data_IF_540532433679
#
_entry.id   IF_540532433679
#
_cell.length_a   1.000
_cell.length_b   1.000
_cell.length_c   1.000
_cell.angle_alpha   90.00
_cell.angle_beta   90.00
_cell.angle_gamma   90.00
#
_symmetry.space_group_name_H-M   'P 1'
#
loop_
_entity.id
_entity.type
_entity.pdbx_description
1 polymer ?
#
# COMPACT_ATOMS: atom_id res chain seq x y z
N UNK A 1 -15.67 6.60 7.66
CA UNK A 1 -15.65 5.98 8.75
C UNK A 1 -14.07 5.02 8.82
N UNK A 2 -13.71 4.84 10.44
CA UNK A 2 -12.23 4.27 10.61
C UNK A 2 -12.78 2.92 11.59
N UNK A 3 -12.18 2.37 11.17
CA UNK A 3 -12.10 0.83 11.87
C UNK A 3 -10.76 -0.24 11.91
N UNK A 4 -10.57 -1.23 13.30
CA UNK A 4 -9.68 -2.60 13.31
C UNK A 4 -11.09 -3.43 12.79
N UNK A 5 -9.92 -4.13 12.45
CA UNK A 5 -10.78 -5.60 12.34
C UNK A 5 -10.08 -6.75 12.65
N UNK A 6 -10.06 -7.43 14.46
CA UNK A 6 -9.24 -7.92 15.00
C UNK A 6 -9.48 -9.22 14.45
N UNK A 7 -8.71 -10.71 13.99
CA UNK A 7 -8.70 -12.09 13.97
C UNK A 7 -8.43 -12.55 15.77
N UNK A 8 -8.09 -12.23 16.44
CA UNK A 8 -7.63 -12.52 17.97
C UNK A 8 -7.56 -11.78 18.71
N UNK A 9 -7.52 -12.39 19.99
CA UNK A 9 -7.23 -11.08 20.92
C UNK A 9 -6.56 -10.21 21.28
N UNK A 10 -5.07 -10.89 20.73
CA UNK A 10 -3.78 -10.51 20.64
C UNK A 10 -4.23 -9.03 19.94
N UNK A 11 -4.48 -9.29 18.89
CA UNK A 11 -4.36 -7.86 17.77
C UNK A 11 -5.71 -6.86 18.43
N UNK A 12 -6.83 -7.34 19.34
CA UNK A 12 -7.59 -6.77 19.88
C UNK A 12 -7.01 -5.81 21.12
N UNK A 13 -6.16 -7.05 21.96
CA UNK A 13 -5.84 -6.19 22.81
C UNK A 13 -4.25 -4.57 22.72
N UNK A 14 -3.93 -5.55 21.73
CA UNK A 14 -2.51 -4.37 21.06
C UNK A 14 -3.52 -2.96 20.61
N UNK A 15 -4.73 -3.19 19.47
CA UNK A 15 -5.02 -2.44 18.99
C UNK A 15 -5.62 -1.13 20.27
N UNK A 16 -6.48 -1.89 21.16
CA UNK A 16 -7.08 -0.92 22.15
C UNK A 16 -6.42 -0.51 23.26
N UNK A 17 -5.37 -1.50 23.54
CA UNK A 17 -3.62 -0.46 24.03
C UNK A 17 -3.03 0.96 23.47
N UNK A 18 -3.23 0.49 22.16
CA UNK A 18 -2.56 2.17 21.35
C UNK A 18 -3.26 3.21 21.14
N UNK A 19 -4.99 2.69 20.85
CA UNK A 19 -6.00 3.71 21.16
C UNK A 19 -5.80 4.38 22.41
N UNK A 20 -5.91 3.73 23.86
CA UNK A 20 -6.23 4.72 24.91
C UNK A 20 -4.43 5.27 25.20
N UNK A 21 -3.19 4.94 25.01
CA UNK A 21 -2.31 5.34 24.85
C UNK A 21 -2.24 6.60 24.23
N UNK A 22 -2.62 6.55 22.59
CA UNK A 22 -2.63 7.86 21.68
C UNK A 22 -3.67 8.87 22.12
N UNK A 23 -4.98 8.22 22.79
CA UNK A 23 -5.93 8.93 23.16
C UNK A 23 -5.76 9.95 24.06
N UNK A 24 -4.41 9.67 24.93
CA UNK A 24 -3.81 11.18 26.18
C UNK A 24 -3.07 11.86 25.72
N UNK A 25 -3.25 11.66 24.08
CA UNK A 25 -2.18 12.87 23.31
C UNK A 25 -3.26 13.86 22.83
N UNK A 26 -4.53 13.35 22.54
CA UNK A 26 -5.63 14.08 22.08
C UNK A 26 -7.10 14.68 22.76
N UNK A 27 -7.13 16.02 22.27
CA UNK A 27 -8.39 16.89 23.12
C UNK A 27 -9.82 15.95 22.28
N UNK A 28 -9.60 15.50 21.52
CA UNK A 28 -10.74 14.69 20.31
C UNK A 28 -10.89 13.30 20.81
N UNK A 29 -12.36 12.46 20.95
CA UNK A 29 -11.87 11.13 21.56
C UNK A 29 -12.04 10.50 19.99
N UNK A 30 -10.73 9.75 19.90
CA UNK A 30 -10.70 8.46 19.03
C UNK A 30 -11.83 7.60 18.59
N UNK A 31 -12.40 7.96 17.56
CA UNK A 31 -13.33 7.15 16.83
C UNK A 31 -13.62 5.91 16.39
N UNK A 32 -12.44 5.38 16.16
CA UNK A 32 -11.88 4.20 15.43
C UNK A 32 -12.67 3.02 16.29
N UNK A 33 -13.28 2.06 15.37
CA UNK A 33 -14.27 1.36 15.73
C UNK A 33 -12.98 -0.04 15.86
N UNK A 34 -13.33 -0.59 17.29
CA UNK A 34 -12.23 -1.97 17.07
C UNK A 34 -13.31 -3.15 17.47
N UNK A 35 -13.57 -3.95 16.17
CA UNK A 35 -14.48 -5.02 16.26
C UNK A 35 -14.09 -6.28 15.49
N UNK A 36 -14.81 -7.33 15.85
CA UNK A 36 -13.96 -8.42 15.32
C UNK A 36 -14.30 -8.56 13.78
N UNK A 37 -12.89 -9.39 13.08
CA UNK A 37 -13.34 -9.34 11.76
C UNK A 37 -14.41 -10.31 11.28
N UNK A 38 -15.24 -10.03 10.24
CA UNK A 38 -16.37 -10.71 9.49
C UNK A 38 -15.64 -11.18 8.42
N UNK A 39 -16.62 -11.97 7.46
CA UNK A 39 -16.11 -12.11 6.62
C UNK A 39 -15.79 -11.15 5.56
N UNK A 40 -14.17 -11.06 4.85
CA UNK A 40 -13.71 -9.77 3.91
C UNK A 40 -14.07 -10.15 2.71
N UNK A 41 -14.87 -9.14 1.81
CA UNK A 41 -15.42 -9.19 0.59
C UNK A 41 -14.16 -8.61 -0.09
N UNK A 42 -13.68 -9.50 -0.85
CA UNK A 42 -12.83 -8.71 -2.08
C UNK A 42 -13.49 -7.92 -2.89
N UNK A 43 -12.50 -6.51 -3.26
CA UNK A 43 -12.86 -5.46 -4.02
C UNK A 43 -12.90 -6.39 -5.65
N UNK A 44 -13.60 -5.39 -6.14
CA UNK A 44 -12.89 -5.69 -7.34
C UNK A 44 -11.49 -5.42 -8.54
N UNK A 45 -11.21 -6.52 -9.41
CA UNK A 45 -9.96 -6.40 -9.80
C UNK A 45 -9.55 -4.85 -10.46
N UNK A 46 -10.33 -4.06 -10.30
CA UNK A 46 -9.52 -2.71 -11.05
C UNK A 46 -9.70 -1.44 -9.97
N UNK A 47 -9.68 -2.31 -8.58
CA UNK A 47 -9.35 -1.69 -7.23
C UNK A 47 -8.17 -2.31 -6.99
N UNK A 48 -8.02 -2.84 -7.42
CA UNK A 48 -6.37 -3.35 -6.50
C UNK A 48 -5.54 -2.93 -7.50
N UNK A 49 -4.18 -2.40 -6.76
CA UNK A 49 -3.38 -1.64 -7.15
C UNK A 49 -3.59 -0.70 -8.00
N UNK A 50 -4.71 0.40 -7.88
CA UNK A 50 -5.40 1.41 -8.65
C UNK A 50 -4.44 2.06 -9.33
N UNK A 51 -3.88 2.63 -8.38
CA UNK A 51 -2.20 3.71 -9.31
C UNK A 51 -1.06 2.62 -10.28
N UNK A 52 -0.97 1.75 -9.84
CA UNK A 52 -0.17 0.67 -10.72
C UNK A 52 -0.90 0.35 -12.04
N UNK A 53 -2.18 0.13 -11.64
CA UNK A 53 -3.29 0.28 -13.12
C UNK A 53 -3.36 1.12 -14.09
N UNK A 54 -3.38 2.66 -13.73
CA UNK A 54 -2.66 3.37 -14.73
C UNK A 54 -1.39 3.84 -15.33
N UNK A 55 -0.87 2.95 -15.47
CA UNK A 55 0.39 2.55 -15.73
C UNK A 55 0.68 1.21 -16.74
N UNK A 56 -0.46 1.62 -18.02
CA UNK A 56 -0.46 -0.33 -18.57
C UNK A 56 0.58 -0.83 -19.35
N UNK A 57 1.94 0.04 -19.67
CA UNK A 57 2.95 -0.22 -19.67
C UNK A 57 4.23 -0.98 -18.92
N UNK A 58 3.35 -0.99 -17.38
CA UNK A 58 4.32 -1.28 -16.64
C UNK A 58 3.83 -2.51 -16.37
N UNK A 59 2.33 -3.05 -16.30
CA UNK A 59 1.55 -3.88 -15.95
C UNK A 59 1.98 -5.25 -16.73
N UNK A 60 2.22 -4.64 -18.34
CA UNK A 60 2.64 -5.58 -19.60
C UNK A 60 3.78 -5.75 -19.26
N UNK A 61 4.96 -4.86 -18.45
CA UNK A 61 6.09 -5.71 -18.53
C UNK A 61 6.56 -6.68 -16.78
N UNK A 62 5.41 -6.42 -16.10
CA UNK A 62 5.47 -7.19 -14.88
C UNK A 62 4.68 -9.34 -15.47
N UNK A 63 3.93 -8.33 -16.40
CA UNK A 63 3.37 -10.28 -17.07
C UNK A 63 2.40 -10.86 -16.00
N UNK A 64 1.65 -10.51 -14.91
CA UNK A 64 1.16 -10.96 -13.75
C UNK A 64 -0.57 -10.49 -14.59
N UNK A 65 -0.76 -12.17 -13.95
CA UNK A 65 -2.72 -11.85 -13.68
C UNK A 65 -2.92 -11.45 -12.81
N UNK A 66 -4.65 -10.98 -12.50
CA UNK A 66 -5.18 -9.77 -12.23
C UNK A 66 -4.82 -10.68 -10.92
N UNK A 67 -4.74 -12.00 -10.42
CA UNK A 67 -4.71 -12.63 -9.36
C UNK A 67 -3.47 -12.93 -8.47
N UNK A 68 -2.23 -12.76 -9.11
CA UNK A 68 -0.65 -12.35 -9.11
C UNK A 68 -0.57 -11.01 -8.55
N UNK A 69 -0.97 -10.06 -9.38
CA UNK A 69 -0.95 -8.88 -9.23
C UNK A 69 -1.40 -8.21 -7.64
N UNK A 70 -2.56 -9.23 -7.09
CA UNK A 70 -3.15 -8.77 -5.98
C UNK A 70 -2.05 -9.41 -4.98
N UNK A 71 -1.68 -10.11 -4.84
CA UNK A 71 -0.86 -11.28 -3.84
C UNK A 71 0.22 -10.22 -4.26
N UNK A 72 1.27 -9.82 -5.37
CA UNK A 72 2.41 -8.99 -5.37
C UNK A 72 2.69 -8.19 -4.29
N UNK A 73 3.77 -8.17 -3.78
CA UNK A 73 4.73 -7.69 -2.99
C UNK A 73 5.14 -6.34 -3.63
N UNK A 74 6.03 -7.07 -4.82
CA UNK A 74 6.29 -6.10 -5.95
C UNK A 74 5.50 -5.11 -6.14
N UNK A 75 4.18 -5.78 -6.95
CA UNK A 75 2.94 -4.53 -7.03
C UNK A 75 2.99 -4.21 -6.24
N UNK A 76 2.58 -4.47 -4.39
CA UNK A 76 2.36 -3.37 -3.53
C UNK A 76 3.28 -2.08 -3.88
N UNK A 77 4.96 -2.44 -3.78
CA UNK A 77 5.86 -1.14 -3.91
C UNK A 77 5.53 -0.40 -4.88
N UNK A 78 5.65 -0.93 -5.96
CA UNK A 78 5.47 -0.09 -6.94
C UNK A 78 3.96 0.77 -7.03
N UNK A 79 2.71 0.20 -6.78
CA UNK A 79 1.90 0.94 -6.81
C UNK A 79 2.22 2.08 -5.57
N UNK A 80 2.72 2.13 -4.34
CA UNK A 80 3.13 2.83 -3.87
C UNK A 80 4.04 4.14 -4.04
N UNK A 81 5.23 3.67 -4.48
CA UNK A 81 6.30 4.37 -5.09
C UNK A 81 5.44 5.07 -6.17
N UNK A 82 4.47 4.92 -7.48
CA UNK A 82 3.78 5.68 -8.60
C UNK A 82 2.86 6.57 -7.51
N UNK A 83 2.22 6.32 -6.48
CA UNK A 83 1.20 7.27 -5.73
C UNK A 83 2.09 8.24 -4.86
N UNK A 84 3.49 8.57 -4.83
CA UNK A 84 4.48 9.24 -4.12
C UNK A 84 4.82 8.79 -2.61
N UNK A 85 4.34 7.44 -2.13
CA UNK A 85 4.71 6.50 -0.75
C UNK A 85 6.03 6.21 -1.07
N UNK A 86 7.16 7.11 -0.08
CA UNK A 86 8.75 6.53 -0.15
C UNK A 86 9.48 7.61 -1.23
N UNK A 87 10.51 7.63 -1.01
CA UNK A 87 11.27 8.69 -1.87
C UNK A 87 12.48 7.90 -3.20
N UNK A 88 13.06 8.54 -4.06
CA UNK A 88 14.03 8.46 -4.77
C UNK A 88 14.92 7.13 -4.15
N UNK A 89 15.60 7.65 -3.25
CA UNK A 89 16.58 6.91 -3.17
C UNK A 89 16.20 6.05 -2.36
N UNK A 90 14.86 5.64 -1.54
CA UNK A 90 14.24 4.28 -1.61
C UNK A 90 14.35 3.32 -2.34
N UNK A 91 13.49 3.30 -3.94
CA UNK A 91 13.14 2.96 -4.87
C UNK A 91 14.82 2.25 -5.49
N UNK A 92 15.61 3.22 -5.28
CA UNK A 92 16.93 2.66 -6.15
C UNK A 92 17.58 1.58 -5.44
N UNK A 93 17.15 1.77 -4.04
CA UNK A 93 18.14 0.05 -3.13
C UNK A 93 17.02 -0.75 -3.74
N UNK A 94 16.12 -0.84 -3.81
CA UNK A 94 15.28 -2.33 -4.17
C UNK A 94 14.89 -2.18 -6.12
N UNK A 95 15.27 -1.72 -6.54
CA UNK A 95 14.91 -1.72 -8.04
C UNK A 95 15.36 -2.96 -8.50
N UNK A 96 16.48 -3.67 -8.28
CA UNK A 96 16.98 -4.42 -8.96
C UNK A 96 16.14 -5.74 -8.30
N UNK A 97 15.16 -5.63 -7.12
CA UNK A 97 14.33 -7.01 -6.96
C UNK A 97 12.82 -6.77 -7.85
N UNK A 98 12.59 -5.49 -8.77
CA UNK A 98 11.90 -5.61 -9.73
C UNK A 98 11.71 -6.64 -10.67
N UNK A 99 13.02 -7.00 -10.75
CA UNK A 99 12.77 -7.69 -12.24
C UNK A 99 12.42 -6.93 -13.53
N UNK A 100 12.57 -5.97 -13.48
CA UNK A 100 11.85 -4.66 -14.89
C UNK A 100 12.91 -4.53 -15.32
N UNK A 101 12.87 -4.29 -16.78
CA UNK A 101 13.58 -3.64 -17.31
C UNK A 101 14.57 -1.81 -17.56
N UNK A 102 15.31 -1.59 -17.37
CA UNK A 102 15.68 -0.07 -17.17
C UNK A 102 14.60 0.79 -17.71
N UNK A 103 14.20 0.51 -19.17
CA UNK A 103 13.71 1.58 -19.49
C UNK A 103 12.56 1.74 -18.31
N UNK A 104 11.67 0.82 -17.86
CA UNK A 104 10.70 0.60 -17.43
C UNK A 104 10.97 1.42 -16.17
N UNK A 105 12.14 0.89 -15.08
CA UNK A 105 12.91 1.78 -14.18
C UNK A 105 13.34 3.50 -14.26
N UNK A 106 13.81 4.02 -15.17
CA UNK A 106 13.90 4.96 -15.92
C UNK A 106 12.26 6.06 -15.80
N UNK A 107 11.57 5.29 -16.06
CA UNK A 107 10.08 5.44 -16.15
C UNK A 107 9.71 6.13 -14.80
N UNK A 108 10.03 4.83 -14.14
CA UNK A 108 8.97 5.04 -12.69
C UNK A 108 9.88 6.23 -11.83
N UNK A 109 11.22 6.10 -11.91
CA UNK A 109 11.78 7.22 -10.96
C UNK A 109 11.57 8.46 -11.54
N UNK A 110 11.15 8.79 -13.29
CA UNK A 110 10.81 10.16 -13.12
C UNK A 110 9.09 10.63 -12.52
N UNK A 111 8.30 9.41 -12.08
CA UNK A 111 7.18 9.73 -12.01
C UNK A 111 7.31 9.82 -10.26
N UNK A 112 7.97 9.25 -9.28
CA UNK A 112 8.28 9.34 -8.28
C UNK A 112 8.90 11.03 -7.90
N UNK A 113 10.25 11.80 -8.40
CA UNK A 113 10.36 12.63 -8.82
C UNK A 113 9.22 13.92 -8.99
N UNK A 114 8.47 13.55 -10.06
CA UNK A 114 7.44 14.42 -10.65
C UNK A 114 6.46 14.70 -8.63
N UNK A 115 6.24 13.62 -8.26
CA UNK A 115 5.17 13.64 -6.41
C UNK A 115 5.73 14.15 -5.73
N UNK A 116 7.33 14.48 -5.23
CA UNK A 116 7.89 14.79 -4.35
C UNK A 116 7.56 16.56 -4.58
N UNK A 117 7.63 16.67 -3.05
CA UNK A 117 7.45 18.09 -2.91
C UNK A 117 8.91 19.23 -3.16
N UNK A 118 9.35 19.79 -4.22
CA UNK A 118 10.51 20.88 -4.22
C UNK A 118 11.21 21.09 -2.94
#
# INVERSE_FOLDING_TARGET
MSAIFYHDEEQRNLAEKTRDAQQQHLVRPIVTTIARATPFYEAENYHQKYILRQHPTILDKLGLSDSELVQSSVACRLNGYLEGFGCLDDFNKEQETFGLPEASLSYIRKQIEKKQPH
#
